data_IF_887148804871
#
_entry.id   IF_887148804871
#
_cell.length_a   1.000
_cell.length_b   1.000
_cell.length_c   1.000
_cell.angle_alpha   90.00
_cell.angle_beta   90.00
_cell.angle_gamma   90.00
#
_symmetry.space_group_name_H-M   'P 1'
#
loop_
_entity.id
_entity.type
_entity.pdbx_description
1 polymer ?
#
# COMPACT_ATOMS: atom_id res chain seq x y z
N UNK A 1 -10.37 -6.27 15.48
CA UNK A 1 -10.74 -5.13 15.48
C UNK A 1 -10.20 -5.35 13.76
N UNK A 2 -11.22 -5.10 12.88
CA UNK A 2 -11.02 -4.94 11.42
C UNK A 2 -10.61 -3.22 11.19
N UNK A 3 -9.33 -3.45 10.97
CA UNK A 3 -8.27 -1.68 10.60
C UNK A 3 -8.91 -1.65 8.95
N UNK A 4 -9.71 -1.01 8.74
CA UNK A 4 -10.19 -0.20 7.64
C UNK A 4 -8.60 0.35 7.19
N UNK A 5 -8.34 0.24 6.34
CA UNK A 5 -7.42 0.99 5.61
C UNK A 5 -7.93 1.49 4.49
N UNK A 6 -6.95 2.87 4.95
CA UNK A 6 -7.12 3.89 3.66
C UNK A 6 -6.55 3.58 2.34
N UNK A 7 -6.91 4.10 0.88
CA UNK A 7 -6.15 3.77 -0.14
C UNK A 7 -4.51 3.82 0.17
N UNK A 8 -3.80 2.75 -0.05
CA UNK A 8 -2.14 3.45 -0.34
C UNK A 8 -2.03 4.13 -1.39
N UNK A 9 -1.18 5.14 -1.54
CA UNK A 9 -0.57 5.60 -2.56
C UNK A 9 0.68 6.01 -2.58
N UNK A 10 1.69 5.16 -2.89
CA UNK A 10 3.16 5.08 -3.30
C UNK A 10 3.95 6.07 -4.27
N UNK A 11 2.72 7.33 -4.25
CA UNK A 11 3.18 8.54 -5.30
C UNK A 11 2.61 9.69 -5.15
N UNK A 12 3.01 10.89 -4.74
CA UNK A 12 2.21 12.01 -4.94
C UNK A 12 2.19 12.44 -6.10
N UNK A 13 1.09 13.79 -6.41
CA UNK A 13 1.04 14.21 -7.90
C UNK A 13 2.38 14.63 -8.24
N UNK A 14 2.70 16.08 -7.05
CA UNK A 14 4.39 16.43 -7.58
C UNK A 14 5.10 15.30 -7.65
N UNK A 15 5.24 14.01 -6.73
CA UNK A 15 6.39 13.41 -7.36
C UNK A 15 6.32 12.37 -8.33
N UNK A 16 5.02 12.25 -8.94
CA UNK A 16 5.19 11.56 -10.46
C UNK A 16 5.45 12.70 -11.44
N UNK A 17 4.94 14.11 -11.38
CA UNK A 17 5.13 15.14 -12.33
C UNK A 17 7.33 15.50 -12.53
N UNK A 18 7.43 15.22 -11.07
CA UNK A 18 9.14 15.37 -10.59
C UNK A 18 9.78 14.04 -11.86
N UNK A 19 9.05 12.99 -11.91
CA UNK A 19 9.63 11.72 -12.49
C UNK A 19 8.95 11.44 -13.82
N UNK A 20 7.80 11.78 -14.34
CA UNK A 20 7.32 11.65 -15.66
C UNK A 20 7.95 12.76 -16.00
N UNK A 21 8.54 12.26 -17.41
CA UNK A 21 9.13 13.64 -18.10
C UNK A 21 8.48 14.28 -19.30
N UNK A 22 6.86 13.83 -19.02
CA UNK A 22 5.90 13.91 -20.28
C UNK A 22 5.39 15.16 -19.77
N UNK A 23 5.42 16.80 -20.34
CA UNK A 23 4.73 17.88 -20.69
C UNK A 23 3.08 17.43 -20.61
N UNK A 24 2.73 16.07 -21.50
CA UNK A 24 1.09 16.39 -21.45
C UNK A 24 0.59 16.22 -20.50
N UNK A 25 0.90 15.87 -19.62
CA UNK A 25 0.47 15.31 -17.85
C UNK A 25 -0.21 16.29 -17.60
N UNK A 26 -0.24 17.60 -17.34
CA UNK A 26 -0.37 19.35 -17.45
C UNK A 26 -1.94 19.58 -17.47
N UNK A 27 -2.74 18.66 -18.36
CA UNK A 27 -3.69 18.95 -18.93
C UNK A 27 -5.13 17.72 -17.88
N UNK A 28 -4.56 16.47 -17.50
CA UNK A 28 -4.78 15.47 -16.62
C UNK A 28 -5.23 15.99 -15.08
N UNK A 29 -3.82 16.91 -14.74
CA UNK A 29 -4.13 17.23 -13.65
C UNK A 29 -5.52 17.86 -12.53
N UNK A 30 -6.12 18.59 -13.35
CA UNK A 30 -7.44 18.71 -12.62
C UNK A 30 -6.82 20.47 -12.17
N UNK A 31 -7.40 20.72 -11.14
CA UNK A 31 -7.16 21.44 -9.63
C UNK A 31 -6.04 20.23 -8.60
N UNK A 32 -5.12 21.06 -8.12
CA UNK A 32 -3.96 20.41 -7.26
C UNK A 32 -3.59 21.24 -6.20
N UNK A 33 -3.52 21.14 -5.32
CA UNK A 33 -2.99 21.94 -4.01
C UNK A 33 -2.44 20.99 -3.14
N UNK A 34 -2.01 21.73 -2.14
CA UNK A 34 -1.61 21.05 -0.75
C UNK A 34 -2.18 21.12 0.36
N UNK A 35 -1.92 20.52 1.05
CA UNK A 35 -2.57 20.56 2.59
C UNK A 35 -2.22 21.91 3.50
N UNK A 36 -2.56 23.11 3.69
CA UNK A 36 -1.98 23.73 4.66
C UNK A 36 -1.44 23.59 6.15
N UNK A 37 -0.45 24.43 6.85
CA UNK A 37 -0.53 24.19 8.14
C UNK A 37 0.61 23.56 8.55
N UNK A 38 1.23 22.93 9.99
CA UNK A 38 2.64 22.92 10.18
C UNK A 38 2.26 21.44 11.00
N UNK A 39 1.00 21.34 11.68
CA UNK A 39 1.00 19.97 12.04
C UNK A 39 -0.40 18.79 11.52
N UNK A 40 -0.48 17.59 12.11
CA UNK A 40 -0.89 17.39 11.35
C UNK A 40 -2.99 17.14 11.72
N UNK A 41 -3.09 17.13 10.64
CA UNK A 41 -4.89 17.71 10.40
C UNK A 41 -5.79 15.91 10.95
N UNK A 42 -6.77 16.42 12.02
CA UNK A 42 -6.99 15.63 12.63
C UNK A 42 -8.77 14.59 11.61
N UNK A 43 -8.58 13.20 12.01
CA UNK A 43 -9.99 12.34 11.26
C UNK A 43 -11.51 13.84 11.48
N UNK A 44 -11.90 13.22 10.75
CA UNK A 44 -13.45 14.10 10.84
C UNK A 44 -13.23 15.35 10.39
N UNK A 45 -12.24 16.49 10.28
CA UNK A 45 -12.03 17.45 9.67
C UNK A 45 -12.96 17.56 8.62
N UNK A 46 -14.22 18.63 8.50
CA UNK A 46 -14.78 18.92 7.52
C UNK A 46 -14.36 20.20 6.96
N UNK A 47 -13.44 20.87 7.42
CA UNK A 47 -12.90 22.27 7.19
C UNK A 47 -11.65 22.63 7.02
N UNK A 48 -11.30 22.02 5.38
CA UNK A 48 -9.76 21.26 4.98
C UNK A 48 -8.87 22.67 4.49
N UNK A 49 -7.93 22.61 5.11
CA UNK A 49 -6.66 23.67 5.27
C UNK A 49 -5.92 23.47 3.42
N UNK A 50 -6.24 24.29 2.92
CA UNK A 50 -5.21 23.80 1.80
C UNK A 50 -4.39 25.34 1.18
N UNK A 51 -3.24 25.12 0.74
CA UNK A 51 -2.60 26.48 -0.09
C UNK A 51 -3.04 27.20 -1.17
N UNK A 52 -4.09 26.66 -1.68
CA UNK A 52 -5.18 27.54 -2.77
C UNK A 52 -6.29 26.84 -2.86
N UNK A 53 -7.48 27.10 -2.80
CA UNK A 53 -9.05 26.90 -2.93
C UNK A 53 -9.34 27.52 -3.71
N UNK A 54 -8.73 28.10 -4.93
CA UNK A 54 -9.56 29.17 -5.78
C UNK A 54 -9.97 28.30 -7.12
N UNK A 55 -10.76 28.08 -7.23
CA UNK A 55 -11.56 27.38 -8.93
C UNK A 55 -12.00 26.18 -8.34
N UNK A 56 -11.93 25.83 -7.09
CA UNK A 56 -13.09 24.71 -6.64
C UNK A 56 -14.03 24.46 -6.59
N UNK A 57 -14.76 22.93 -6.81
CA UNK A 57 -16.41 23.20 -7.31
C UNK A 57 -16.41 21.89 -6.37
N UNK A 58 -17.95 21.86 -6.17
CA UNK A 58 -18.58 20.62 -5.63
C UNK A 58 -18.13 19.29 -6.48
N UNK A 59 -17.76 18.22 -5.67
CA UNK A 59 -17.30 16.86 -6.25
C UNK A 59 -16.21 16.04 -5.26
N UNK A 60 -16.32 15.35 -6.32
CA UNK A 60 -14.89 14.36 -5.57
C UNK A 60 -13.83 14.87 -5.11
N UNK A 61 -12.83 14.45 -4.46
CA UNK A 61 -11.48 15.14 -3.79
C UNK A 61 -10.44 13.80 -3.48
N UNK A 62 -9.55 13.70 -4.32
CA UNK A 62 -8.47 12.71 -3.76
C UNK A 62 -7.69 13.05 -3.05
N UNK A 63 -7.47 13.06 -1.19
CA UNK A 63 -6.40 13.13 -0.47
C UNK A 63 -4.95 12.21 -0.90
N UNK A 64 -4.13 12.50 -1.06
CA UNK A 64 -2.87 11.00 -1.46
C UNK A 64 -1.87 11.65 -0.32
N UNK A 65 -1.73 10.44 0.88
CA UNK A 65 -1.25 10.72 1.81
C UNK A 65 -0.49 9.43 2.22
N UNK A 66 0.41 8.61 1.97
CA UNK A 66 1.27 7.21 1.58
C UNK A 66 -0.27 6.43 2.19
N UNK A 67 0.01 5.31 3.22
CA UNK A 67 -1.16 4.81 3.32
C UNK A 67 -2.23 5.18 4.16
N UNK A 68 -2.73 6.46 4.31
CA UNK A 68 -3.70 7.31 4.93
C UNK A 68 -4.85 7.70 3.84
N UNK A 69 -4.25 7.69 2.21
CA UNK A 69 -4.87 8.12 1.17
C UNK A 69 -6.39 7.85 1.40
N UNK A 70 -7.44 8.87 0.45
CA UNK A 70 -8.79 8.51 0.73
C UNK A 70 -9.59 9.61 -0.42
N UNK A 71 -10.29 9.46 -0.42
CA UNK A 71 -11.68 10.04 -1.32
C UNK A 71 -12.42 10.54 -0.44
N UNK A 72 -12.24 12.12 -0.50
CA UNK A 72 -13.80 13.04 0.19
C UNK A 72 -14.52 13.61 -0.94
N UNK A 73 -15.49 14.08 0.15
CA UNK A 73 -16.80 15.11 -1.24
C UNK A 73 -16.32 16.41 -0.52
N UNK A 74 -16.08 17.26 -1.99
CA UNK A 74 -15.95 18.96 -1.60
C UNK A 74 -17.89 18.93 -1.58
N UNK A 75 -17.94 19.75 -1.31
CA UNK A 75 -19.49 21.21 -0.91
C UNK A 75 -18.88 22.12 -1.48
N UNK A 76 -17.99 22.56 -1.42
CA UNK A 76 -17.05 24.06 -1.86
C UNK A 76 -16.34 24.48 -0.91
N UNK A 77 -15.94 26.21 -1.64
CA UNK A 77 -14.90 26.60 -0.66
C UNK A 77 -15.38 27.89 0.02
N UNK A 78 -14.79 27.52 1.55
CA UNK A 78 -14.84 28.50 2.56
C UNK A 78 -14.19 29.96 2.28
N UNK A 79 -13.27 29.70 1.76
CA UNK A 79 -12.18 30.97 1.16
C UNK A 79 -11.20 30.40 0.46
N UNK A 80 -10.66 31.65 0.00
CA UNK A 80 -8.99 31.14 -1.04
C UNK A 80 -8.43 30.32 -0.57
N UNK A 81 -8.25 29.16 1.04
CA UNK A 81 -7.75 28.50 1.45
C UNK A 81 -8.08 27.42 2.42
N UNK A 82 -9.31 27.48 2.18
CA UNK A 82 -10.20 26.33 2.39
C UNK A 82 -11.46 25.97 1.94
N UNK A 83 -11.65 24.30 1.90
CA UNK A 83 -12.20 23.48 1.18
C UNK A 83 -13.18 23.19 2.13
N UNK A 84 -14.42 23.04 1.80
CA UNK A 84 -15.67 22.45 2.68
C UNK A 84 -15.78 20.66 2.08
N UNK A 85 -15.88 20.30 2.77
CA UNK A 85 -15.81 18.82 2.82
C UNK A 85 -17.40 18.20 3.48
N UNK A 86 -18.25 17.68 2.71
CA UNK A 86 -18.87 16.68 3.21
C UNK A 86 -19.13 15.93 4.70
N UNK A 87 -19.93 15.91 5.22
CA UNK A 87 -19.85 15.11 6.25
C UNK A 87 -19.18 13.78 6.13
N UNK A 88 -18.73 12.92 6.96
CA UNK A 88 -18.38 13.32 8.43
C UNK A 88 -16.64 14.31 8.31
N UNK A 89 -16.28 14.19 6.81
CA UNK A 89 -15.11 15.22 6.72
C UNK A 89 -14.05 13.89 6.28
N UNK A 90 -12.56 14.11 6.97
CA UNK A 90 -11.23 13.19 6.51
C UNK A 90 -11.98 12.40 7.12
N UNK A 91 -11.40 10.60 6.64
CA UNK A 91 -11.63 9.71 7.35
C UNK A 91 -10.39 9.21 8.34
N UNK A 92 -9.27 10.06 7.82
CA UNK A 92 -8.14 9.56 8.21
C UNK A 92 -7.06 10.59 8.88
N UNK A 93 -6.45 11.23 9.73
CA UNK A 93 -5.23 12.19 9.84
C UNK A 93 -4.63 12.13 8.73
N UNK A 94 -4.46 12.94 8.20
CA UNK A 94 -3.52 13.45 7.72
C UNK A 94 -2.16 14.96 7.88
N UNK A 95 -1.12 14.56 6.90
CA UNK A 95 -0.25 15.20 7.52
C UNK A 95 -0.46 16.63 6.25
N UNK A 96 0.72 17.48 7.00
CA UNK A 96 1.12 18.97 6.17
C UNK A 96 1.75 18.29 5.34
N UNK A 97 1.49 19.22 4.31
CA UNK A 97 2.16 18.83 2.52
C UNK A 97 0.92 17.73 1.66
N UNK A 98 0.38 17.35 2.09
CA UNK A 98 -0.62 15.85 1.80
C UNK A 98 -1.37 16.66 0.39
N UNK A 99 -1.12 15.81 -0.78
CA UNK A 99 -1.35 16.20 -2.05
C UNK A 99 -2.75 16.11 -1.83
N UNK A 100 -3.59 17.73 -2.41
CA UNK A 100 -5.15 17.61 -2.80
C UNK A 100 -5.47 17.86 -4.40
N UNK A 101 -6.26 16.90 -4.36
CA UNK A 101 -6.49 17.09 -6.11
C UNK A 101 -7.99 16.95 -6.30
N UNK A 102 -8.14 17.42 -7.37
CA UNK A 102 -10.21 17.28 -7.99
C UNK A 102 -9.71 16.94 -9.53
N UNK A 103 -10.96 15.50 -9.60
CA UNK A 103 -10.93 15.31 -10.84
C UNK A 103 -11.48 16.26 -11.93
N UNK A 104 -10.82 16.59 -12.83
CA UNK A 104 -10.89 16.91 -14.15
C UNK A 104 -12.10 16.58 -14.75
N UNK A 105 -12.20 17.02 -16.11
CA UNK A 105 -13.33 16.02 -16.92
C UNK A 105 -12.14 15.10 -17.62
N UNK A 106 -10.72 14.47 -17.45
CA UNK A 106 -10.33 13.13 -18.43
C UNK A 106 -10.45 11.98 -17.02
N UNK A 107 -10.58 12.73 -15.77
CA UNK A 107 -9.91 11.53 -14.66
C UNK A 107 -8.67 12.18 -14.12
N UNK A 108 -8.59 12.31 -12.48
CA UNK A 108 -7.66 12.80 -12.30
C UNK A 108 -5.98 11.98 -12.14
N UNK A 109 -5.06 12.65 -12.20
CA UNK A 109 -3.69 11.81 -12.42
C UNK A 109 -3.57 11.01 -10.62
N UNK A 110 -4.20 11.76 -9.76
CA UNK A 110 -4.13 11.27 -8.37
C UNK A 110 -5.37 9.52 -8.68
N UNK A 111 -6.01 9.66 -8.89
CA UNK A 111 -6.82 8.69 -9.31
C UNK A 111 -6.57 7.67 -10.09
N UNK A 112 -5.54 7.59 -11.00
CA UNK A 112 -4.56 6.69 -11.97
C UNK A 112 -3.17 6.58 -10.91
N UNK A 113 -2.86 6.94 -9.89
CA UNK A 113 -2.33 6.77 -9.02
C UNK A 113 -2.53 5.83 -7.99
N UNK A 114 -3.72 6.28 -7.43
CA UNK A 114 -4.36 5.15 -6.51
C UNK A 114 -5.00 3.94 -7.35
N UNK A 115 -4.79 3.57 -8.57
CA UNK A 115 -4.98 2.62 -9.40
C UNK A 115 -3.79 1.94 -9.26
N UNK A 116 -2.02 2.58 -9.59
CA UNK A 116 -1.51 1.84 -10.04
C UNK A 116 -1.22 1.11 -8.83
N UNK A 117 -1.12 2.53 -7.50
CA UNK A 117 -0.60 1.52 -6.03
C UNK A 117 -1.50 0.39 -5.80
N UNK A 118 -2.99 -0.06 -6.27
CA UNK A 118 -3.79 -0.72 -5.92
C UNK A 118 -3.16 -2.32 -6.95
N UNK A 119 -3.02 -1.81 -8.00
CA UNK A 119 -2.37 -2.87 -8.74
C UNK A 119 -1.18 -3.53 -7.96
N UNK A 120 -0.04 -2.46 -7.79
CA UNK A 120 1.14 -2.87 -7.18
C UNK A 120 0.69 -4.09 -5.70
N UNK A 121 -0.05 -3.15 -5.16
CA UNK A 121 -0.33 -4.08 -3.65
C UNK A 121 -0.99 -5.45 -4.07
N UNK A 122 -1.68 -5.66 -5.36
CA UNK A 122 -2.04 -6.54 -5.58
C UNK A 122 -1.00 -7.64 -6.16
N UNK A 123 -0.09 -7.22 -7.23
CA UNK A 123 0.96 -7.94 -7.86
C UNK A 123 1.84 -8.53 -6.53
N UNK A 124 1.96 -7.34 -5.71
CA UNK A 124 2.95 -7.81 -4.63
C UNK A 124 2.26 -9.42 -3.68
N UNK A 125 1.37 -8.86 -3.56
CA UNK A 125 0.32 -10.10 -2.56
C UNK A 125 1.01 -9.99 -1.40
N UNK A 126 1.39 -9.51 -0.57
CA UNK A 126 1.59 -9.26 0.65
C UNK A 126 0.14 -9.09 1.65
N UNK A 127 0.19 -9.99 2.40
CA UNK A 127 -0.43 -10.18 3.74
C UNK A 127 -2.26 -10.62 3.19
N UNK A 128 -2.84 -10.06 3.53
CA UNK A 128 -4.43 -10.42 3.32
C UNK A 128 -5.22 -9.79 2.47
N UNK A 129 -6.62 -10.38 1.72
CA UNK A 129 -7.33 -9.26 0.70
C UNK A 129 -7.81 -8.11 1.47
N UNK A 130 -8.18 -8.17 3.21
CA UNK A 130 -7.82 -6.71 3.68
C UNK A 130 -6.98 -5.76 4.03
N UNK A 131 -5.87 -5.96 3.81
CA UNK A 131 -4.51 -5.45 3.99
C UNK A 131 -3.58 -5.85 3.18
N UNK A 132 -3.54 -5.45 2.46
CA UNK A 132 -2.69 -5.33 0.94
C UNK A 132 -1.25 -4.36 1.45
N UNK A 133 -1.72 -3.34 2.04
CA UNK A 133 -0.48 -2.55 2.13
C UNK A 133 0.45 -3.05 2.25
N UNK A 134 1.82 -2.18 1.30
CA UNK A 134 3.69 -2.45 1.62
C UNK A 134 4.11 -1.69 2.82
N UNK A 135 2.84 -0.66 3.21
CA UNK A 135 3.93 0.28 4.19
C UNK A 135 3.77 -0.25 5.31
N UNK A 136 4.57 0.10 6.54
CA UNK A 136 5.11 -0.15 8.16
C UNK A 136 3.71 -0.13 8.96
N UNK A 137 3.17 -0.91 9.12
CA UNK A 137 2.06 -0.58 9.70
C UNK A 137 1.81 -1.74 10.93
N UNK A 138 1.04 -1.48 12.20
CA UNK A 138 1.14 -1.86 13.43
C UNK A 138 0.61 -3.26 12.49
N UNK A 139 0.82 -4.45 13.05
CA UNK A 139 -0.26 -5.63 12.70
C UNK A 139 -0.26 -6.06 13.65
N UNK A 140 -0.78 -7.36 13.58
CA UNK A 140 -1.11 -8.57 14.41
C UNK A 140 -1.82 -9.36 13.73
N UNK A 141 -1.04 -10.85 13.87
CA UNK A 141 -1.19 -11.93 12.64
C UNK A 141 -1.20 -13.61 13.58
N UNK A 142 -2.01 -14.29 13.18
CA UNK A 142 -2.07 -15.42 14.31
C UNK A 142 -1.99 -16.99 13.38
N UNK A 143 -0.70 -17.68 13.18
CA UNK A 143 -0.90 -18.53 12.19
C UNK A 143 -0.74 -20.16 13.10
N UNK A 144 -1.62 -20.67 12.03
CA UNK A 144 -1.66 -22.31 12.78
C UNK A 144 -0.28 -22.82 12.76
N UNK A 145 0.42 -23.53 13.80
CA UNK A 145 1.63 -23.97 13.44
C UNK A 145 1.78 -26.47 13.47
N UNK A 146 1.89 -26.96 13.29
CA UNK A 146 2.58 -27.01 11.86
C UNK A 146 2.32 -26.18 11.00
N UNK A 147 2.37 -25.28 9.99
CA UNK A 147 1.26 -24.83 8.57
C UNK A 147 2.29 -24.18 7.15
N UNK A 148 2.26 -23.67 6.67
CA UNK A 148 2.97 -22.87 5.59
C UNK A 148 3.74 -21.21 5.95
N UNK A 149 2.90 -21.03 6.68
CA UNK A 149 3.78 -19.71 7.11
C UNK A 149 4.03 -19.85 8.57
N UNK A 150 3.81 -20.97 9.55
CA UNK A 150 4.50 -21.20 10.65
C UNK A 150 5.06 -22.73 10.81
N UNK A 151 6.31 -22.88 10.81
CA UNK A 151 6.75 -24.38 11.53
C UNK A 151 8.12 -24.50 12.44
N UNK A 152 8.02 -25.29 12.77
CA UNK A 152 9.42 -25.77 13.55
C UNK A 152 10.42 -26.26 12.69
N UNK A 153 11.86 -26.01 12.73
CA UNK A 153 12.60 -26.01 12.43
C UNK A 153 13.67 -27.11 13.55
N UNK A 154 14.56 -28.11 13.15
CA UNK A 154 15.59 -28.52 13.98
C UNK A 154 15.02 -28.54 15.26
N UNK A 155 13.38 -28.81 15.26
CA UNK A 155 12.91 -29.41 17.04
C UNK A 155 13.04 -28.23 18.01
N UNK A 156 13.50 -26.76 17.69
CA UNK A 156 13.98 -26.07 18.91
C UNK A 156 13.53 -24.72 18.29
N UNK A 157 13.31 -24.24 16.87
CA UNK A 157 13.24 -23.44 16.73
C UNK A 157 11.90 -23.01 15.79
N UNK A 158 10.43 -22.15 16.54
CA UNK A 158 9.99 -21.76 15.63
C UNK A 158 9.91 -20.83 14.74
N UNK A 159 9.68 -21.06 13.42
CA UNK A 159 9.97 -20.12 12.48
C UNK A 159 8.34 -19.48 11.79
N UNK A 160 8.53 -18.28 11.67
CA UNK A 160 7.42 -17.56 11.24
C UNK A 160 7.52 -16.83 10.44
N UNK A 161 6.71 -16.60 9.01
CA UNK A 161 6.47 -16.00 7.88
C UNK A 161 5.90 -15.02 7.83
N UNK A 162 6.18 -13.87 8.25
CA UNK A 162 4.98 -12.74 8.64
C UNK A 162 3.96 -12.70 7.10
N UNK A 163 2.85 -11.80 6.96
CA UNK A 163 2.32 -11.32 5.71
C UNK A 163 3.07 -10.24 5.05
N UNK A 164 3.85 -9.52 5.95
CA UNK A 164 3.95 -7.87 5.29
C UNK A 164 5.56 -8.16 6.06
N UNK A 165 6.64 -7.58 4.97
CA UNK A 165 8.25 -7.63 5.60
C UNK A 165 8.59 -6.62 4.17
N UNK A 166 9.59 -5.90 5.05
CA UNK A 166 10.38 -6.34 6.07
C UNK A 166 10.24 -5.88 6.94
N UNK A 167 10.02 -6.90 7.90
CA UNK A 167 9.73 -7.03 9.37
C UNK A 167 10.61 -5.65 10.21
N UNK A 168 10.18 -4.64 10.85
CA UNK A 168 11.17 -3.57 11.03
C UNK A 168 11.18 -3.43 12.43
N UNK A 169 9.86 -3.78 13.13
CA UNK A 169 9.58 -3.94 14.67
C UNK A 169 9.10 -5.16 15.16
N UNK A 170 9.05 -6.02 15.93
CA UNK A 170 8.62 -7.16 16.33
C UNK A 170 8.19 -6.48 18.00
N UNK A 171 6.91 -6.46 18.13
CA UNK A 171 6.61 -5.97 20.03
C UNK A 171 6.00 -6.98 20.74
N UNK A 172 5.39 -8.22 19.92
CA UNK A 172 4.65 -8.89 21.09
C UNK A 172 5.05 -10.26 20.29
N UNK A 173 4.84 -11.40 21.23
CA UNK A 173 4.90 -12.78 20.44
C UNK A 173 4.23 -14.01 21.61
N UNK A 174 3.41 -14.35 20.62
CA UNK A 174 2.85 -15.47 21.86
C UNK A 174 2.64 -17.13 21.20
N UNK A 175 2.56 -17.98 22.08
CA UNK A 175 2.09 -19.24 21.42
C UNK A 175 0.65 -19.47 22.41
N UNK A 176 -0.28 -19.76 21.16
CA UNK A 176 -1.32 -20.46 21.99
C UNK A 176 -1.66 -22.07 21.81
N UNK A 177 -1.93 -22.20 22.89
CA UNK A 177 -1.23 -24.14 22.64
C UNK A 177 -3.12 -24.62 23.06
N UNK A 178 -3.96 -24.04 22.82
CA UNK A 178 -5.63 -24.15 23.26
C UNK A 178 -5.66 -24.46 24.56
N UNK A 179 -6.42 -25.47 25.21
CA UNK A 179 -6.05 -25.76 26.37
C UNK A 179 -5.53 -25.55 27.39
N UNK A 180 -4.21 -25.73 27.05
CA UNK A 180 -3.13 -25.52 27.97
C UNK A 180 -2.47 -24.04 28.37
N UNK A 181 -3.40 -23.19 27.62
CA UNK A 181 -3.56 -21.84 27.73
C UNK A 181 -2.58 -20.90 26.53
N UNK A 182 -2.37 -19.78 26.81
CA UNK A 182 -1.15 -18.74 25.85
C UNK A 182 0.16 -18.74 26.52
N UNK A 183 1.24 -18.97 25.82
CA UNK A 183 2.20 -18.46 26.76
C UNK A 183 3.35 -16.90 25.71
N UNK A 184 2.95 -16.00 26.49
CA UNK A 184 3.54 -15.10 25.86
C UNK A 184 5.42 -15.66 25.86
N UNK A 185 6.23 -15.38 24.84
CA UNK A 185 7.40 -15.73 24.19
C UNK A 185 8.23 -14.04 24.42
N UNK A 186 9.54 -14.20 24.83
CA UNK A 186 10.28 -13.46 24.39
C UNK A 186 10.94 -12.65 23.51
N UNK A 187 10.38 -11.74 23.14
CA UNK A 187 10.76 -10.87 21.79
C UNK A 187 12.37 -10.82 21.85
N UNK A 188 12.66 -10.74 22.59
CA UNK A 188 14.73 -9.63 22.95
C UNK A 188 15.02 -11.33 22.30
N UNK A 189 14.58 -12.59 22.28
CA UNK A 189 15.37 -13.46 21.69
C UNK A 189 14.82 -13.90 20.13
N UNK A 190 13.94 -13.69 20.03
CA UNK A 190 13.65 -13.29 18.29
C UNK A 190 14.85 -13.01 17.56
N UNK A 191 14.72 -13.70 16.40
CA UNK A 191 15.65 -13.02 15.30
C UNK A 191 14.87 -12.83 14.05
N UNK A 192 15.31 -11.77 13.34
CA UNK A 192 14.59 -11.34 11.83
C UNK A 192 15.80 -11.92 11.33
N UNK A 193 15.39 -12.92 10.15
CA UNK A 193 16.68 -13.41 9.33
C UNK A 193 15.61 -13.08 7.96
N UNK A 194 16.48 -13.61 6.66
CA UNK A 194 15.67 -13.05 5.45
C UNK A 194 15.83 -12.17 5.15
N UNK A 195 16.67 -10.97 5.80
CA UNK A 195 16.08 -9.69 5.08
C UNK A 195 14.74 -8.98 5.84
N UNK A 196 14.40 -9.69 7.40
CA UNK A 196 12.88 -9.47 7.83
C UNK A 196 12.01 -10.06 7.02
N UNK A 197 12.28 -11.25 6.13
CA UNK A 197 10.67 -11.93 5.92
C UNK A 197 10.80 -13.19 6.75
N UNK A 198 11.83 -13.29 7.78
CA UNK A 198 11.37 -14.85 9.00
C UNK A 198 11.74 -14.11 10.31
N UNK A 199 11.03 -14.51 11.07
CA UNK A 199 11.29 -14.64 12.46
C UNK A 199 11.56 -15.86 12.85
N UNK A 200 12.72 -16.13 13.43
CA UNK A 200 13.04 -17.21 14.20
C UNK A 200 12.88 -16.70 16.50
N UNK A 201 11.75 -17.76 16.67
CA UNK A 201 11.59 -17.79 18.26
C UNK A 201 12.52 -19.18 18.23
N UNK A 202 13.22 -19.11 19.28
CA UNK A 202 13.90 -20.27 20.04
C UNK A 202 13.11 -20.35 20.70
N UNK A 203 12.64 -22.04 20.80
CA UNK A 203 11.55 -22.70 22.10
C UNK A 203 12.68 -23.05 22.75
N UNK A 204 12.85 -22.27 24.23
CA UNK A 204 12.95 -22.50 25.28
C UNK A 204 13.09 -23.85 26.23
N UNK A 205 13.71 -24.91 26.22
CA UNK A 205 14.04 -26.01 26.64
C UNK A 205 13.48 -25.77 28.58
N UNK A 206 12.49 -25.90 28.42
CA UNK A 206 12.24 -25.94 29.95
C UNK A 206 10.58 -26.30 30.34
N UNK A 207 10.21 -25.69 29.37
CA UNK A 207 8.58 -26.00 29.10
C UNK A 207 8.82 -26.76 27.82
N UNK A 208 8.38 -28.21 27.61
CA UNK A 208 8.40 -29.15 26.44
C UNK A 208 7.60 -28.43 25.26
N UNK A 209 7.61 -27.65 24.73
CA UNK A 209 6.12 -27.51 23.81
C UNK A 209 6.11 -28.29 22.74
N UNK A 210 7.34 -29.17 22.89
CA UNK A 210 7.67 -30.04 21.53
C UNK A 210 6.64 -31.10 22.05
N UNK A 211 6.51 -31.65 23.06
CA UNK A 211 5.92 -32.87 23.75
C UNK A 211 3.74 -32.39 23.45
N UNK A 212 3.76 -31.23 24.00
CA UNK A 212 2.37 -30.43 23.47
C UNK A 212 1.85 -30.90 21.79
N UNK A 213 2.94 -30.01 21.55
CA UNK A 213 3.00 -30.27 19.38
C UNK A 213 2.90 -31.50 18.81
N UNK A 214 3.64 -32.58 19.25
CA UNK A 214 4.30 -33.89 18.63
C UNK A 214 2.66 -35.05 19.19
N UNK A 215 1.42 -34.50 19.27
CA UNK A 215 0.36 -34.72 19.91
C UNK A 215 -0.86 -34.21 19.47
N UNK A 216 -0.88 -34.24 18.21
CA UNK A 216 -1.84 -33.82 17.74
C UNK A 216 -2.52 -32.60 18.01
N UNK A 217 -2.47 -31.89 18.44
CA UNK A 217 -3.17 -30.46 18.79
C UNK A 217 -2.13 -29.10 18.52
N UNK A 218 -3.22 -28.44 17.48
CA UNK A 218 -2.66 -27.48 16.44
C UNK A 218 -2.35 -26.81 17.56
N UNK A 219 -1.23 -25.90 17.67
CA UNK A 219 -0.65 -24.75 18.31
C UNK A 219 -0.81 -23.63 16.75
N UNK A 220 -1.53 -22.12 17.74
CA UNK A 220 -1.03 -21.01 16.97
C UNK A 220 -0.05 -19.98 17.93
N UNK A 221 0.56 -19.50 16.68
CA UNK A 221 1.60 -18.33 17.01
C UNK A 221 0.74 -16.87 16.75
N UNK A 222 0.90 -16.00 17.70
CA UNK A 222 0.44 -14.84 17.86
C UNK A 222 1.76 -13.93 17.39
N UNK A 223 2.13 -13.23 16.19
CA UNK A 223 2.89 -12.15 16.35
C UNK A 223 2.38 -11.00 16.18
N UNK A 224 2.58 -9.79 16.83
CA UNK A 224 2.49 -8.41 16.96
C UNK A 224 3.45 -7.70 15.99
N UNK A 225 4.09 -6.94 15.45
CA UNK A 225 4.86 -6.18 14.69
C UNK A 225 4.60 -5.23 14.02
N UNK A 226 5.23 -4.42 13.43
CA UNK A 226 5.49 -3.49 12.23
C UNK A 226 6.34 -4.02 11.03
N UNK A 227 5.89 -3.91 10.17
CA UNK A 227 6.04 -4.89 8.35
C UNK A 227 5.81 -4.31 7.57
N UNK A 228 6.37 -4.06 6.49
CA UNK A 228 6.58 -3.21 5.22
C UNK A 228 7.64 -2.18 5.26
N UNK A 229 7.35 -1.11 3.91
CA UNK A 229 7.99 -0.02 4.16
C UNK A 229 7.73 1.42 4.58
N UNK A 230 8.65 1.73 5.50
CA UNK A 230 8.70 3.25 5.66
C UNK A 230 7.95 4.43 5.09
N UNK A 231 7.36 5.00 5.46
CA UNK A 231 6.15 5.95 4.30
C UNK A 231 6.97 7.45 4.16
N UNK A 232 7.81 7.51 5.15
CA UNK A 232 8.69 8.64 4.47
C UNK A 232 10.10 8.22 3.80
N UNK A 233 10.60 6.67 3.52
CA UNK A 233 11.68 6.40 3.49
C UNK A 233 11.15 5.56 2.15
N UNK A 234 10.36 5.77 1.06
CA UNK A 234 9.64 4.50 0.17
C UNK A 234 11.38 4.46 -0.81
N UNK A 235 11.53 3.27 -0.92
CA UNK A 235 12.27 2.32 -2.24
C UNK A 235 12.11 2.73 -3.12
N UNK A 236 13.49 3.31 -4.02
CA UNK A 236 12.73 3.85 -5.60
C UNK A 236 12.78 3.53 -6.72
N UNK A 237 12.96 2.09 -6.46
CA UNK A 237 12.15 1.13 -7.43
C UNK A 237 11.25 0.61 -6.85
N UNK A 238 10.57 0.92 -5.65
CA UNK A 238 8.58 0.88 -5.78
C UNK A 238 8.58 1.96 -6.26
N UNK A 239 8.73 3.30 -5.78
CA UNK A 239 8.51 4.43 -6.47
C UNK A 239 8.29 4.80 -8.21
N UNK A 240 9.33 4.06 -8.53
CA UNK A 240 9.51 3.99 -9.99
C UNK A 240 8.57 3.32 -10.89
N UNK A 241 8.60 2.02 -9.91
CA UNK A 241 7.11 1.30 -10.54
C UNK A 241 5.79 1.70 -10.77
N UNK A 242 5.39 2.61 -9.18
CA UNK A 242 4.45 2.86 -9.28
C UNK A 242 3.91 4.23 -10.38
N UNK A 243 5.29 4.60 -10.96
CA UNK A 243 5.60 6.01 -11.70
C UNK A 243 5.33 5.03 -13.39
N UNK A 244 5.48 3.86 -13.80
CA UNK A 244 5.56 3.00 -15.29
C UNK A 244 3.66 3.06 -15.11
N UNK A 245 3.40 2.59 -13.69
CA UNK A 245 2.19 1.25 -13.58
C UNK A 245 0.96 2.83 -14.05
N UNK A 246 1.55 4.15 -13.44
CA UNK A 246 0.64 5.26 -13.50
C UNK A 246 0.53 5.44 -15.11
N UNK A 247 1.73 6.14 -15.41
CA UNK A 247 2.05 6.32 -16.86
C UNK A 247 1.14 5.35 -18.18
N UNK A 248 1.32 3.72 -17.93
CA UNK A 248 0.66 2.76 -18.53
C UNK A 248 -0.88 2.59 -18.70
N UNK A 249 -1.30 3.52 -17.26
CA UNK A 249 -2.65 3.61 -16.91
C UNK A 249 -3.31 5.13 -17.73
N UNK A 250 -2.80 6.00 -17.61
CA UNK A 250 -3.05 7.03 -18.74
C UNK A 250 -2.83 7.03 -20.22
N UNK A 251 -1.89 6.22 -20.21
CA UNK A 251 -1.91 5.82 -21.90
C UNK A 251 -2.97 4.84 -22.28
N UNK A 252 -3.58 3.93 -21.58
CA UNK A 252 -4.94 3.47 -21.91
C UNK A 252 -6.03 4.35 -22.03
N UNK A 253 -6.35 5.10 -21.00
CA UNK A 253 -7.01 6.66 -20.90
C UNK A 253 -7.65 7.50 -22.11
N UNK A 254 -6.16 7.06 -22.64
CA UNK A 254 -6.33 8.35 -24.24
C UNK A 254 -6.57 6.96 -25.46
N UNK A 255 -6.69 5.71 -25.38
CA UNK A 255 -7.17 4.67 -25.74
C UNK A 255 -8.53 4.02 -25.46
N UNK A 256 -9.14 4.70 -25.16
CA UNK A 256 -10.36 3.58 -24.53
C UNK A 256 -11.31 2.50 -25.74
N UNK A 257 -10.82 2.71 -26.77
CA UNK A 257 -11.60 1.74 -27.76
C UNK A 257 -10.64 0.36 -27.64
N UNK A 258 -9.50 0.17 -27.18
CA UNK A 258 -8.54 -0.62 -27.08
C UNK A 258 -8.44 -0.98 -28.54
N UNK A 259 -8.23 -0.17 -29.16
CA UNK A 259 -7.99 -0.23 -30.67
C UNK A 259 -6.08 -1.06 -31.14
N UNK A 260 -6.33 -1.78 -31.37
CA UNK A 260 -4.57 -2.22 -31.33
C UNK A 260 -3.88 -1.45 -32.42
N UNK A 261 -4.74 -0.47 -33.19
CA UNK A 261 -3.84 0.43 -34.54
C UNK A 261 -5.35 1.51 -34.70
N UNK A 262 -4.25 3.07 -34.24
CA UNK A 262 -4.92 4.13 -34.55
C UNK A 262 -4.22 4.86 -35.62
N UNK A 263 -4.97 5.05 -36.55
CA UNK A 263 -4.44 5.60 -37.93
C UNK A 263 -5.08 6.97 -38.25
N UNK A 264 -4.07 8.19 -38.11
CA UNK A 264 -4.67 9.53 -38.47
C UNK A 264 -3.11 9.94 -39.36
N UNK A 265 -4.06 10.16 -40.82
CA UNK A 265 -2.84 10.74 -41.91
C UNK A 265 -2.10 9.47 -42.17
N UNK A 266 -0.89 9.85 -42.19
CA UNK A 266 0.29 9.29 -41.97
C UNK A 266 1.00 8.74 -41.04
N UNK A 267 -0.04 9.02 -39.69
CA UNK A 267 0.84 8.62 -38.52
C UNK A 267 -0.07 7.49 -38.09
N UNK A 268 0.65 5.97 -37.71
CA UNK A 268 -0.02 5.04 -37.58
C UNK A 268 0.75 4.99 -35.92
N UNK A 269 -0.10 4.43 -35.46
CA UNK A 269 0.32 4.43 -33.62
C UNK A 269 -0.51 2.93 -33.46
N UNK A 270 0.22 2.30 -32.75
CA UNK A 270 0.47 0.49 -32.92
C UNK A 270 0.09 0.76 -30.88
N UNK A 271 -1.29 0.53 -30.56
CA UNK A 271 -1.40 0.28 -29.06
C UNK A 271 -1.65 -1.29 -28.80
N UNK A 272 -1.15 -1.56 -27.87
CA UNK A 272 -1.26 -3.27 -27.47
C UNK A 272 -2.16 -3.28 -26.35
N UNK A 273 -3.29 -4.10 -26.40
CA UNK A 273 -4.20 -4.37 -25.64
C UNK A 273 -3.80 -4.86 -24.35
N UNK A 274 -4.68 -4.10 -23.07
CA UNK A 274 -4.35 -5.09 -21.92
C UNK A 274 -5.16 -6.11 -22.12
N UNK A 275 -4.35 -7.16 -21.17
CA UNK A 275 -4.86 -8.54 -20.91
C UNK A 275 -4.29 -9.59 -22.14
N UNK A 276 -4.17 -8.92 -23.05
CA UNK A 276 -3.24 -10.16 -24.01
C UNK A 276 -1.98 -10.47 -23.35
N UNK A 277 -1.97 -11.73 -22.69
CA UNK A 277 -0.60 -12.02 -21.96
C UNK A 277 0.69 -12.32 -22.80
N UNK A 278 0.36 -12.35 -23.94
CA UNK A 278 1.92 -12.33 -24.76
C UNK A 278 2.36 -11.12 -25.17
N UNK A 279 2.36 -10.41 -24.89
CA UNK A 279 3.02 -8.71 -24.80
C UNK A 279 2.59 -7.30 -23.24
N UNK A 280 2.80 -8.53 -22.10
CA UNK A 280 2.94 -7.25 -21.14
C UNK A 280 4.20 -5.75 -22.32
N UNK A 281 3.30 -4.65 -22.47
CA UNK A 281 4.10 -3.29 -22.09
C UNK A 281 5.69 -3.24 -21.59
N UNK A 282 6.34 -2.21 -22.15
CA UNK A 282 8.17 -2.21 -22.00
C UNK A 282 8.20 -1.72 -20.26
N UNK A 283 6.77 -0.77 -20.34
CA UNK A 283 6.53 -0.10 -18.74
C UNK A 283 6.15 -1.46 -17.75
N UNK A 284 5.10 -1.92 -17.88
CA UNK A 284 4.80 -3.09 -16.75
C UNK A 284 5.55 -4.05 -16.66
N UNK A 285 6.41 -4.72 -17.38
CA UNK A 285 7.43 -5.57 -17.48
C UNK A 285 8.42 -4.76 -16.89
N UNK A 286 8.98 -3.59 -16.39
CA UNK A 286 9.95 -3.11 -15.84
C UNK A 286 9.22 -2.92 -14.60
N UNK A 287 8.03 -2.47 -14.40
CA UNK A 287 7.16 -2.57 -13.22
C UNK A 287 7.51 -4.06 -12.62
N UNK A 288 7.22 -4.97 -13.09
CA UNK A 288 7.57 -6.39 -12.56
C UNK A 288 8.74 -7.07 -11.92
N UNK A 289 9.61 -6.27 -12.72
CA UNK A 289 11.16 -6.68 -12.34
C UNK A 289 11.74 -5.66 -11.20
N UNK A 290 10.67 -4.45 -11.01
CA UNK A 290 11.42 -3.76 -10.05
C UNK A 290 10.10 -4.13 -8.79
N UNK A 291 9.56 -4.77 -8.59
CA UNK A 291 8.61 -5.23 -7.57
C UNK A 291 9.30 -6.55 -7.10
N UNK A 292 9.70 -7.75 -7.87
CA UNK A 292 10.00 -9.10 -7.81
C UNK A 292 10.63 -8.91 -6.23
N UNK A 293 11.29 -8.11 -5.68
CA UNK A 293 12.03 -8.16 -4.27
C UNK A 293 11.07 -8.01 -3.33
N UNK A 294 9.31 -7.48 -3.63
CA UNK A 294 8.79 -7.18 -2.63
C UNK A 294 7.70 -7.93 -2.74
N UNK A 295 7.06 -8.87 -4.01
CA UNK A 295 6.67 -10.27 -4.31
C UNK A 295 6.81 -11.13 -2.70
N UNK A 296 5.25 -11.46 -2.53
CA UNK A 296 5.26 -12.89 -1.78
C UNK A 296 5.11 -13.93 -2.45
N UNK A 297 6.64 -14.37 -1.67
CA UNK A 297 6.50 -15.76 -2.23
C UNK A 297 5.19 -16.88 -2.79
N UNK A 298 4.47 -17.53 -3.27
CA UNK A 298 3.46 -18.28 -3.40
C UNK A 298 4.47 -19.89 -3.20
N UNK A 299 3.29 -20.31 -2.22
CA UNK A 299 3.46 -21.72 -1.66
C UNK A 299 2.63 -22.84 -2.50
#
# INVERSE_FOLDING_TARGET
MAITIGYSAYLDVPGYLRAATNQETASLLGLNTALAGTGILAAGTVSLPVVAADGWTAGPLWLLDGPWSEVAQVTGSADSTHLTLAAPGTRWPHAPGASVSQAGSGGSLAEAILRASAWLEGYCQQGTMSDRSLYALARMELWGMPGARAWIDRDTIAVVRPGHFPVQLLSALALDQGECGTLALDVAQARLTGEGRLIEIPLLTGVDPLLALSRSQRAWVSVTYTGGVTPGALPYDLAQACVWITSELLAQRRNPTGAARIRQGKFELQARPWGDHSGDSTLLLQAKAALAPYRAQAF
#
